data_IF_028275525748
#
_entry.id   IF_028275525748
#
_cell.length_a   1.000
_cell.length_b   1.000
_cell.length_c   1.000
_cell.angle_alpha   90.00
_cell.angle_beta   90.00
_cell.angle_gamma   90.00
#
_symmetry.space_group_name_H-M   'P 1'
#
loop_
_entity.id
_entity.type
_entity.pdbx_description
1 polymer ?
#
# COMPACT_ATOMS: atom_id res chain seq x y z
N UNK A 1 0.88 -18.86 21.88
CA UNK A 1 0.03 -18.58 22.03
C UNK A 1 0.54 -16.64 22.10
N UNK A 2 1.36 -16.53 21.15
CA UNK A 2 1.43 -15.09 21.02
C UNK A 2 0.80 -14.26 19.93
N UNK A 3 -0.08 -15.02 18.70
CA UNK A 3 -0.46 -14.23 17.46
C UNK A 3 -1.88 -13.57 17.95
N UNK A 4 -2.55 -13.78 18.93
CA UNK A 4 -3.97 -13.21 19.38
C UNK A 4 -4.09 -11.58 19.63
N UNK A 5 -2.76 -11.22 21.10
CA UNK A 5 -2.30 -9.76 21.11
C UNK A 5 -2.25 -9.15 19.74
N UNK A 6 -1.27 -9.15 19.40
CA UNK A 6 -0.95 -8.34 18.13
C UNK A 6 -1.78 -8.07 17.23
N UNK A 7 -2.68 -9.36 16.59
CA UNK A 7 -3.77 -8.90 15.97
C UNK A 7 -4.63 -8.00 16.11
N UNK A 8 -5.32 -8.42 17.45
CA UNK A 8 -6.03 -7.44 18.22
C UNK A 8 -5.63 -5.92 18.18
N UNK A 9 -4.28 -5.28 18.56
CA UNK A 9 -3.56 -4.59 18.55
C UNK A 9 -3.81 -3.47 17.65
N UNK A 10 -3.44 -4.66 16.22
CA UNK A 10 -3.03 -4.08 14.75
C UNK A 10 -4.63 -4.03 14.48
N UNK A 11 -5.59 -4.48 14.64
CA UNK A 11 -6.84 -4.00 14.03
C UNK A 11 -7.34 -2.91 14.71
N UNK A 12 -7.05 -2.68 16.03
CA UNK A 12 -7.57 -1.43 17.43
C UNK A 12 -6.60 -0.24 16.56
N UNK A 13 -5.72 -0.65 15.98
CA UNK A 13 -4.35 0.64 15.52
C UNK A 13 -5.24 1.39 14.11
N UNK A 14 -5.64 0.12 13.24
CA UNK A 14 -6.52 0.03 11.39
C UNK A 14 -7.93 1.01 12.52
N UNK A 15 -8.25 0.64 13.30
CA UNK A 15 -9.88 1.76 13.36
C UNK A 15 -9.53 2.66 14.17
N UNK A 16 -8.32 3.18 14.56
CA UNK A 16 -8.46 4.45 15.01
C UNK A 16 -7.68 5.50 13.73
N UNK A 17 -6.68 4.91 13.12
CA UNK A 17 -6.84 5.64 11.95
C UNK A 17 -7.51 5.67 11.11
N UNK A 18 -8.93 4.88 10.87
CA UNK A 18 -9.95 4.90 9.90
C UNK A 18 -10.64 6.34 10.44
N UNK A 19 -10.66 6.85 11.66
CA UNK A 19 -11.37 8.00 11.97
C UNK A 19 -10.59 9.67 11.45
N UNK A 20 -9.49 9.22 11.32
CA UNK A 20 -8.30 10.08 10.98
C UNK A 20 -8.52 10.57 9.66
N UNK A 21 -8.30 9.78 8.90
CA UNK A 21 -8.90 9.30 7.26
C UNK A 21 -9.84 10.23 6.92
N UNK A 22 -10.94 9.33 7.16
CA UNK A 22 -12.55 9.76 6.81
C UNK A 22 -12.16 11.57 7.51
N UNK A 23 -12.08 12.27 8.69
CA UNK A 23 -11.72 13.96 8.95
C UNK A 23 -11.02 13.87 7.59
N UNK A 24 -9.48 13.79 7.35
CA UNK A 24 -8.85 14.39 6.14
C UNK A 24 -9.55 14.22 4.94
N UNK A 25 -10.38 13.41 4.53
CA UNK A 25 -11.02 13.02 3.08
C UNK A 25 -11.75 14.23 3.03
N UNK A 26 -13.00 14.42 4.26
CA UNK A 26 -13.80 15.05 4.12
C UNK A 26 -13.52 16.68 4.41
N UNK A 27 -12.25 16.90 5.12
CA UNK A 27 -11.65 17.97 4.37
C UNK A 27 -10.92 19.22 3.45
N UNK A 28 -10.55 17.72 3.05
CA UNK A 28 -8.83 17.87 1.77
C UNK A 28 -9.88 17.78 0.68
N UNK A 29 -10.57 17.02 0.09
CA UNK A 29 -11.54 16.49 -0.75
C UNK A 29 -12.65 16.77 -1.24
N UNK A 30 -13.06 18.11 -1.09
CA UNK A 30 -14.46 18.77 -0.72
C UNK A 30 -15.31 18.29 -2.13
N UNK A 31 -14.91 18.00 -3.51
CA UNK A 31 -15.67 17.77 -4.60
C UNK A 31 -16.05 16.23 -5.00
N UNK A 32 -15.56 15.54 -3.38
CA UNK A 32 -15.98 14.10 -3.56
C UNK A 32 -16.74 13.54 -2.15
N UNK A 33 -17.69 12.65 -2.15
CA UNK A 33 -18.09 11.78 -0.93
C UNK A 33 -17.65 10.71 -0.64
N UNK A 34 -17.74 10.47 0.26
CA UNK A 34 -16.76 9.19 0.49
C UNK A 34 -17.74 8.01 1.30
N UNK A 35 -17.99 6.54 1.11
CA UNK A 35 -18.40 5.79 1.98
C UNK A 35 -17.55 4.39 2.18
N UNK A 36 -17.39 4.65 3.54
CA UNK A 36 -17.00 2.90 3.71
C UNK A 36 -17.17 2.02 3.23
N UNK A 37 -16.34 1.11 3.88
CA UNK A 37 -16.97 -0.73 3.19
C UNK A 37 -16.71 -1.44 4.44
N UNK A 38 -17.95 -1.50 5.21
CA UNK A 38 -17.82 -2.64 6.02
C UNK A 38 -18.39 -4.04 5.52
N UNK A 39 -17.80 -4.40 4.31
CA UNK A 39 -18.64 -5.68 3.47
C UNK A 39 -17.40 -6.40 3.24
N UNK A 40 -16.98 -7.61 4.33
CA UNK A 40 -15.80 -7.95 4.30
C UNK A 40 -15.43 -8.52 2.83
N UNK A 41 -16.72 -8.74 1.69
CA UNK A 41 -15.93 -9.61 0.90
C UNK A 41 -15.20 -8.48 0.05
N UNK A 42 -16.09 -7.34 -0.04
CA UNK A 42 -15.52 -5.95 -0.85
C UNK A 42 -14.02 -5.46 -0.14
N UNK A 43 -13.78 -5.52 1.24
CA UNK A 43 -12.25 -5.19 1.37
C UNK A 43 -11.40 -6.40 1.40
N UNK A 44 -12.01 -7.48 1.26
CA UNK A 44 -11.24 -8.94 0.68
C UNK A 44 -10.86 -8.39 -0.64
N UNK A 45 -11.32 -7.96 -1.36
CA UNK A 45 -11.12 -7.51 -2.79
C UNK A 45 -10.23 -5.85 -2.82
N UNK A 46 -9.72 -5.55 -1.72
CA UNK A 46 -8.89 -4.68 -1.57
C UNK A 46 -10.17 -2.82 -1.89
N UNK A 47 -11.27 -3.29 -1.41
CA UNK A 47 -11.87 -1.91 -1.06
C UNK A 47 -12.50 -1.75 0.25
N UNK A 48 -11.72 -0.72 0.82
CA UNK A 48 -11.91 -0.20 2.08
C UNK A 48 -12.95 0.81 1.85
N UNK A 49 -12.67 1.77 0.98
CA UNK A 49 -13.67 3.24 0.56
C UNK A 49 -14.28 2.92 -0.49
N UNK A 50 -15.13 3.80 -0.86
CA UNK A 50 -16.11 4.06 -2.37
C UNK A 50 -16.19 5.58 -2.09
N UNK A 51 -14.82 6.43 -3.26
CA UNK A 51 -14.72 7.68 -3.29
C UNK A 51 -15.99 7.85 -4.46
N UNK A 52 -16.69 8.76 -4.64
CA UNK A 52 -17.63 9.79 -5.50
C UNK A 52 -17.39 10.81 -5.89
N UNK A 53 -17.50 11.40 -7.14
CA UNK A 53 -17.25 12.33 -7.45
C UNK A 53 -18.64 13.21 -7.61
N UNK A 54 -18.89 13.83 -6.86
CA UNK A 54 -20.23 15.00 -6.60
C UNK A 54 -20.82 15.40 -7.79
N UNK A 55 -19.70 16.22 -8.73
CA UNK A 55 -20.88 16.68 -10.03
C UNK A 55 -20.97 15.42 -10.92
N UNK A 56 -20.26 14.28 -11.21
CA UNK A 56 -20.80 13.01 -12.13
C UNK A 56 -21.26 12.31 -12.08
N UNK A 57 -21.73 11.74 -10.43
CA UNK A 57 -21.23 10.83 -9.58
C UNK A 57 -20.71 9.30 -10.39
N UNK A 58 -19.19 9.52 -10.56
CA UNK A 58 -18.33 8.26 -11.06
C UNK A 58 -17.53 8.26 -9.47
N UNK A 59 -17.46 6.83 -9.53
CA UNK A 59 -17.44 6.16 -8.04
C UNK A 59 -16.14 5.53 -8.81
N UNK A 60 -15.06 5.21 -7.61
CA UNK A 60 -13.96 5.31 -7.23
C UNK A 60 -13.75 3.98 -6.22
N UNK A 61 -13.36 2.55 -6.59
CA UNK A 61 -12.64 2.02 -5.61
C UNK A 61 -11.23 2.22 -4.48
N UNK A 62 -11.38 2.48 -3.46
CA UNK A 62 -10.14 2.92 -2.52
C UNK A 62 -9.49 1.84 -1.83
N UNK A 63 -8.37 1.19 -1.60
CA UNK A 63 -7.41 0.63 -0.76
C UNK A 63 -7.05 1.18 0.42
N UNK A 64 -7.07 1.08 1.13
CA UNK A 64 -5.96 1.98 2.07
C UNK A 64 -4.72 0.62 2.60
N UNK A 65 -3.58 1.61 2.66
CA UNK A 65 -2.68 0.82 2.92
C UNK A 65 -1.60 1.97 3.73
N UNK A 66 -0.76 1.64 5.12
CA UNK A 66 -0.79 2.49 6.06
C UNK A 66 0.65 1.77 6.34
N UNK A 67 1.60 2.68 6.47
CA UNK A 67 2.85 2.56 7.33
C UNK A 67 2.71 1.97 8.61
N UNK A 68 1.94 1.48 9.60
CA UNK A 68 1.63 1.34 11.27
C UNK A 68 3.03 0.98 11.63
N UNK A 69 3.71 0.62 11.06
CA UNK A 69 5.10 -0.09 11.72
C UNK A 69 6.14 1.33 11.63
N UNK A 70 5.74 2.22 11.18
CA UNK A 70 6.84 3.27 11.34
C UNK A 70 5.59 4.41 11.52
N UNK A 71 4.88 4.52 12.76
CA UNK A 71 4.50 6.07 13.74
C UNK A 71 5.35 6.68 13.94
N UNK A 72 5.51 8.07 13.76
CA UNK A 72 5.96 8.82 14.51
C UNK A 72 7.83 8.94 13.44
N UNK A 73 7.21 8.18 12.05
CA UNK A 73 8.41 8.21 11.23
C UNK A 73 8.03 8.68 9.81
N UNK A 74 8.69 9.52 8.94
CA UNK A 74 8.06 10.17 7.55
C UNK A 74 9.12 9.51 6.42
N UNK A 75 8.90 8.05 6.38
CA UNK A 75 9.57 7.10 5.73
C UNK A 75 9.02 7.76 3.87
N UNK A 76 9.92 8.41 2.66
CA UNK A 76 9.98 9.03 0.95
C UNK A 76 9.44 7.41 0.52
N UNK A 77 9.04 6.64 0.78
CA UNK A 77 9.09 5.23 0.20
C UNK A 77 7.70 4.40 0.56
N UNK A 78 6.96 3.52 -0.22
CA UNK A 78 6.26 2.85 0.26
C UNK A 78 6.26 1.54 -0.20
N UNK A 79 6.13 0.25 0.25
CA UNK A 79 6.05 -1.48 0.00
C UNK A 79 5.46 -1.70 -0.95
N UNK A 80 5.09 -2.06 -1.92
CA UNK A 80 3.90 -2.67 -3.30
C UNK A 80 4.07 -4.46 -3.00
N UNK A 81 3.48 -5.26 -2.26
CA UNK A 81 3.25 -6.20 -2.45
C UNK A 81 3.08 -7.26 -3.39
N UNK A 82 4.48 -7.83 -3.84
CA UNK A 82 4.57 -8.21 -5.34
C UNK A 82 3.91 -10.10 -5.06
N UNK A 83 4.07 -10.51 -3.51
CA UNK A 83 4.15 -12.27 -3.54
C UNK A 83 4.09 -12.04 -2.19
N UNK A 84 4.09 -13.30 -1.51
CA UNK A 84 3.84 -14.17 0.09
C UNK A 84 4.00 -15.32 0.08
N UNK A 85 4.27 -15.79 0.78
CA UNK A 85 4.51 -17.66 1.09
C UNK A 85 2.88 -17.52 2.42
N UNK A 86 2.41 -18.91 1.71
CA UNK A 86 1.50 -19.31 3.03
C UNK A 86 1.11 -20.37 2.98
N UNK A 87 1.55 -20.86 3.81
CA UNK A 87 1.01 -22.41 3.84
C UNK A 87 1.87 -23.74 2.61
N UNK A 88 3.37 -23.21 2.41
CA UNK A 88 4.15 -23.94 1.87
C UNK A 88 4.04 -23.36 0.44
N UNK A 89 2.92 -22.16 0.12
CA UNK A 89 2.27 -21.81 -1.35
C UNK A 89 2.58 -20.15 -1.56
N UNK A 90 3.15 -20.30 -2.45
CA UNK A 90 3.64 -18.54 -3.05
C UNK A 90 1.97 -18.07 -3.50
N UNK A 91 1.58 -17.06 -3.08
CA UNK A 91 0.48 -16.21 -3.40
C UNK A 91 0.80 -15.15 -3.42
N UNK A 92 0.28 -14.15 -4.87
CA UNK A 92 0.19 -13.41 -5.79
C UNK A 92 -0.22 -12.27 -4.13
N UNK A 93 0.40 -11.03 -4.36
CA UNK A 93 0.40 -9.92 -3.62
C UNK A 93 -0.68 -8.85 -4.16
N UNK A 94 -0.82 -8.10 -3.32
CA UNK A 94 -2.44 -7.12 -3.44
C UNK A 94 -2.04 -6.09 -4.94
N UNK A 95 -0.79 -6.24 -5.19
CA UNK A 95 -0.07 -5.14 -6.15
C UNK A 95 -0.87 -5.91 -7.31
N UNK A 96 -0.53 -7.08 -7.81
CA UNK A 96 -0.78 -7.94 -9.32
C UNK A 96 -1.94 -9.10 -8.77
N UNK A 97 -2.63 -8.85 -7.53
CA UNK A 97 -3.78 -9.59 -7.58
C UNK A 97 -5.20 -9.21 -8.44
N UNK A 98 -5.22 -10.32 -9.10
CA UNK A 98 -6.05 -9.62 -10.34
C UNK A 98 -7.83 -9.85 -9.93
N UNK A 99 -7.98 -10.40 -8.81
CA UNK A 99 -9.33 -10.76 -7.65
C UNK A 99 -9.36 -9.56 -7.26
N UNK A 100 -8.38 -8.23 -7.40
CA UNK A 100 -8.82 -6.86 -6.46
C UNK A 100 -9.30 -5.56 -7.45
N UNK A 101 -10.22 -5.21 -6.71
CA UNK A 101 -11.03 -4.12 -7.81
C UNK A 101 -10.74 -2.87 -7.64
N UNK A 102 -9.36 -2.74 -6.78
CA UNK A 102 -8.56 -1.23 -6.53
C UNK A 102 -8.72 -0.71 -7.67
N UNK A 103 -9.17 0.39 -7.58
CA UNK A 103 -8.82 1.62 -8.43
C UNK A 103 -7.54 2.94 -8.38
N UNK A 104 -7.81 3.03 -6.93
CA UNK A 104 -6.44 3.66 -5.90
C UNK A 104 -5.92 3.17 -5.04
N UNK A 105 -4.71 3.44 -4.87
CA UNK A 105 -4.11 2.92 -3.10
C UNK A 105 -4.08 4.30 -2.51
N UNK A 106 -4.36 4.22 -1.80
CA UNK A 106 -4.44 5.65 -0.34
C UNK A 106 -3.58 5.19 0.47
N UNK A 107 -2.34 5.39 0.01
CA UNK A 107 -1.11 5.57 0.55
C UNK A 107 -0.68 6.27 2.20
N UNK A 108 -1.07 5.93 3.13
CA UNK A 108 -1.03 6.63 4.23
C UNK A 108 0.57 6.62 5.27
N UNK A 109 1.41 7.54 5.38
CA UNK A 109 2.29 7.95 5.72
C UNK A 109 3.14 9.03 6.35
N UNK A 110 3.80 9.15 7.07
CA UNK A 110 4.10 9.91 7.83
C UNK A 110 2.99 10.31 8.93
N UNK A 111 2.85 9.15 9.93
CA UNK A 111 1.34 8.95 10.23
C UNK A 111 1.81 9.61 12.08
N UNK A 112 1.64 10.56 12.76
CA UNK A 112 2.09 10.99 13.82
C UNK A 112 0.97 10.65 14.70
N UNK A 113 1.52 10.11 16.04
CA UNK A 113 0.96 9.75 17.01
C UNK A 113 1.18 10.60 18.71
N UNK A 114 0.88 11.55 18.88
CA UNK A 114 0.78 12.08 20.63
C UNK A 114 0.76 11.43 21.93
N UNK A 115 -0.23 10.23 21.66
CA UNK A 115 -0.47 9.18 22.82
C UNK A 115 -0.70 8.01 22.05
N UNK A 116 -0.36 6.86 22.61
CA UNK A 116 -1.06 5.74 22.13
C UNK A 116 -2.02 5.37 21.71
N UNK A 117 -2.09 5.58 20.36
CA UNK A 117 -2.97 5.11 19.21
C UNK A 117 -4.00 6.27 19.34
N UNK A 118 -3.56 7.34 19.49
CA UNK A 118 -4.92 8.81 19.28
C UNK A 118 -3.27 9.53 17.79
N UNK A 119 -4.41 9.07 16.90
CA UNK A 119 -3.56 9.40 15.83
C UNK A 119 -3.57 10.85 15.27
N UNK A 120 -2.96 12.05 15.10
CA UNK A 120 -2.96 13.53 15.03
C UNK A 120 -2.96 13.85 13.80
N UNK A 121 -2.13 12.88 12.96
CA UNK A 121 -1.94 14.10 11.67
C UNK A 121 -1.01 12.89 10.58
N UNK A 122 -1.66 12.58 9.22
CA UNK A 122 -0.83 11.73 8.49
C UNK A 122 -0.65 12.07 7.28
N UNK A 123 0.39 11.83 6.23
CA UNK A 123 0.11 12.61 4.67
C UNK A 123 -0.56 11.46 4.26
N UNK A 124 -0.95 11.58 2.68
CA UNK A 124 -2.09 10.63 2.26
C UNK A 124 -1.62 10.51 0.89
N UNK A 125 -0.97 10.20 0.17
CA UNK A 125 -0.98 9.73 -1.21
C UNK A 125 -1.61 9.06 -2.12
N UNK A 126 -2.35 9.24 -3.07
CA UNK A 126 -3.58 8.48 -3.43
C UNK A 126 -2.64 8.42 -4.93
N UNK A 127 -2.60 6.78 -5.13
CA UNK A 127 -1.72 5.80 -6.22
C UNK A 127 -2.80 5.53 -7.60
N UNK A 128 -2.78 5.84 -8.62
CA UNK A 128 -3.95 5.05 -9.63
C UNK A 128 -3.15 3.63 -9.69
N UNK A 129 -4.12 2.74 -9.88
CA UNK A 129 -3.46 1.70 -9.94
C UNK A 129 -3.16 1.17 -11.26
N UNK A 130 -4.04 1.31 -12.15
CA UNK A 130 -3.92 0.97 -13.74
C UNK A 130 -2.74 1.66 -14.62
N UNK A 131 -2.21 2.87 -14.02
CA UNK A 131 -1.39 3.79 -14.03
C UNK A 131 -0.42 3.18 -13.90
N UNK A 132 -0.01 2.96 -12.75
CA UNK A 132 1.14 2.30 -11.88
C UNK A 132 1.32 0.89 -12.60
N UNK A 133 0.36 0.03 -12.80
CA UNK A 133 0.83 -1.27 -13.34
C UNK A 133 1.38 -1.04 -15.01
N UNK A 134 1.29 0.13 -15.74
CA UNK A 134 1.53 0.26 -16.91
C UNK A 134 2.75 0.88 -16.74
N UNK A 135 3.35 2.15 -15.85
CA UNK A 135 4.42 2.01 -16.16
C UNK A 135 5.54 0.76 -15.56
N UNK A 136 5.00 0.45 -14.53
CA UNK A 136 6.03 -1.16 -14.28
C UNK A 136 6.32 -1.78 -15.51
N UNK A 137 4.61 -2.16 -16.11
CA UNK A 137 4.84 -2.88 -17.71
C UNK A 137 6.14 -2.10 -18.61
N UNK A 138 5.95 -0.91 -18.77
CA UNK A 138 7.41 -0.65 -19.70
C UNK A 138 8.24 -0.39 -19.12
N UNK A 139 8.29 -0.19 -18.10
CA UNK A 139 9.84 -0.32 -17.09
C UNK A 139 10.21 -1.75 -17.38
N UNK A 140 9.43 -3.30 -17.85
CA UNK A 140 9.71 -4.30 -17.68
C UNK A 140 9.35 -4.93 -16.80
N UNK A 141 8.83 -4.47 -15.67
CA UNK A 141 8.15 -5.17 -14.19
C UNK A 141 7.09 -5.95 -14.18
N UNK A 142 7.10 -6.43 -15.24
CA UNK A 142 5.51 -7.33 -15.02
C UNK A 142 5.91 -8.81 -13.49
N UNK A 143 4.48 -9.24 -13.03
CA UNK A 143 4.61 -10.06 -12.18
C UNK A 143 5.94 -10.82 -12.62
N UNK A 144 5.34 -11.47 -13.91
CA UNK A 144 6.78 -12.85 -13.72
C UNK A 144 7.78 -12.06 -13.72
N UNK A 145 8.38 -11.43 -14.16
CA UNK A 145 9.80 -10.64 -14.39
C UNK A 145 9.84 -10.46 -12.55
N UNK A 146 9.88 -9.98 -11.99
CA UNK A 146 9.37 -9.91 -10.56
C UNK A 146 9.56 -10.89 -9.87
N UNK A 147 9.09 -11.81 -10.25
CA UNK A 147 9.15 -13.34 -9.57
C UNK A 147 10.63 -14.15 -10.13
N UNK A 148 11.23 -14.31 -11.25
CA UNK A 148 12.34 -14.40 -11.16
C UNK A 148 13.53 -13.89 -10.46
N UNK A 149 12.94 -12.64 -10.04
CA UNK A 149 14.22 -11.52 -8.91
C UNK A 149 14.01 -12.24 -7.57
N UNK A 150 12.96 -12.98 -7.31
CA UNK A 150 12.74 -13.73 -6.05
C UNK A 150 13.29 -14.72 -6.22
N UNK A 151 13.67 -15.89 -7.37
CA UNK A 151 14.17 -17.43 -6.96
C UNK A 151 15.63 -16.88 -7.03
N UNK A 152 15.67 -15.88 -8.11
CA UNK A 152 17.32 -15.80 -7.65
C UNK A 152 17.99 -15.02 -6.52
N UNK A 153 17.07 -14.79 -5.66
CA UNK A 153 17.57 -14.31 -4.52
C UNK A 153 17.84 -15.04 -3.25
N UNK A 154 17.29 -16.56 -3.67
CA UNK A 154 17.96 -17.70 -2.67
C UNK A 154 17.28 -17.63 -1.55
N UNK A 155 16.16 -16.95 -1.64
CA UNK A 155 15.82 -16.81 -0.01
C UNK A 155 16.64 -15.89 0.82
N UNK A 156 17.71 -14.93 0.40
CA UNK A 156 18.17 -13.70 0.38
C UNK A 156 17.23 -13.08 1.46
N UNK A 157 17.47 -12.44 2.46
CA UNK A 157 16.80 -11.01 3.20
C UNK A 157 17.02 -10.13 2.92
N UNK A 158 16.61 -8.87 2.68
CA UNK A 158 16.76 -7.57 2.23
C UNK A 158 16.67 -7.17 1.21
N UNK A 159 17.62 -6.07 0.73
CA UNK A 159 17.66 -5.07 0.05
C UNK A 159 18.12 -5.51 -1.56
N UNK A 160 17.65 -5.89 -2.94
CA UNK A 160 17.85 -5.93 -3.86
C UNK A 160 17.35 -5.27 -5.01
N UNK A 161 18.99 -4.80 -5.17
CA UNK A 161 18.94 -3.92 -6.36
C UNK A 161 18.42 -4.58 -8.02
N UNK A 162 17.71 -3.92 -8.85
CA UNK A 162 17.33 -4.42 -10.82
C UNK A 162 17.83 -3.01 -11.21
N UNK A 163 17.66 -3.08 -12.12
CA UNK A 163 18.38 -2.70 -13.64
C UNK A 163 17.47 -1.74 -13.88
N UNK A 164 16.47 -2.13 -13.89
CA UNK A 164 14.81 -1.43 -14.44
C UNK A 164 14.92 -0.42 -13.49
N UNK A 165 15.21 0.05 -12.00
CA UNK A 165 15.06 1.19 -11.61
C UNK A 165 16.19 1.76 -10.72
N UNK A 166 16.43 2.79 -10.32
CA UNK A 166 17.30 3.45 -9.74
C UNK A 166 17.19 3.44 -8.42
N UNK A 167 18.02 2.78 -7.86
CA UNK A 167 17.78 2.10 -6.05
C UNK A 167 17.81 3.68 -5.21
N UNK A 168 17.93 4.86 -5.97
CA UNK A 168 18.19 5.67 -4.75
C UNK A 168 16.76 6.49 -5.31
N UNK A 169 16.54 7.38 -6.67
CA UNK A 169 15.37 7.96 -6.89
C UNK A 169 14.14 7.03 -7.03
N UNK A 170 14.11 6.09 -7.64
CA UNK A 170 13.26 5.61 -7.90
C UNK A 170 12.64 4.33 -7.22
N UNK A 171 13.29 3.36 -6.94
CA UNK A 171 13.01 1.92 -6.11
C UNK A 171 13.94 0.80 -6.27
N UNK A 172 13.35 -0.38 -5.42
CA UNK A 172 13.74 -1.36 -5.49
C UNK A 172 13.27 -2.30 -5.15
N UNK A 173 13.90 -4.12 -5.14
CA UNK A 173 12.82 -4.90 -4.26
C UNK A 173 13.68 -5.33 -3.08
N UNK A 174 12.61 -5.68 -2.07
CA UNK A 174 12.97 -6.03 -0.56
C UNK A 174 12.51 -7.62 -0.18
N UNK A 175 13.01 -8.53 0.00
CA UNK A 175 13.10 -9.21 0.79
C UNK A 175 12.63 -9.76 2.54
N UNK A 176 11.44 -10.08 2.72
CA UNK A 176 11.35 -10.25 4.21
C UNK A 176 11.75 -11.54 4.90
N UNK A 177 12.27 -12.40 4.56
CA UNK A 177 12.62 -13.85 4.90
C UNK A 177 12.84 -14.19 5.92
N UNK A 178 13.21 -13.20 6.84
CA UNK A 178 13.61 -13.70 8.55
C UNK A 178 12.37 -13.24 9.16
N UNK A 179 12.20 -12.28 9.17
CA UNK A 179 11.17 -11.10 10.14
C UNK A 179 9.95 -11.26 9.63
N UNK A 180 9.04 -11.69 9.12
CA UNK A 180 7.83 -12.03 9.14
C UNK A 180 7.27 -13.93 8.20
N UNK A 181 6.53 -14.72 8.86
CA UNK A 181 5.86 -15.65 8.47
C UNK A 181 5.86 -16.04 7.44
N UNK A 182 5.18 -14.84 6.43
CA UNK A 182 4.15 -14.86 5.06
C UNK A 182 5.46 -14.68 4.29
N UNK A 183 6.69 -14.14 4.85
CA UNK A 183 8.14 -13.89 4.35
C UNK A 183 7.62 -13.30 2.39
N UNK A 184 7.37 -11.61 2.91
CA UNK A 184 6.63 -10.99 1.97
C UNK A 184 7.88 -10.60 0.55
N UNK A 185 7.54 -10.12 -0.66
CA UNK A 185 8.63 -9.95 -1.33
C UNK A 185 8.04 -8.76 -2.12
N UNK A 186 8.56 -7.57 -1.77
CA UNK A 186 8.01 -6.34 -2.29
C UNK A 186 8.87 -5.62 -3.07
N UNK A 187 7.49 -4.87 -4.04
CA UNK A 187 8.78 -3.54 -4.63
C UNK A 187 8.57 -2.30 -3.73
N UNK A 188 9.68 -1.50 -3.66
CA UNK A 188 9.99 -0.40 -2.54
C UNK A 188 9.91 0.71 -3.65
N UNK A 189 9.08 1.75 -3.43
CA UNK A 189 8.85 2.86 -4.57
C UNK A 189 9.18 3.81 -3.94
N UNK A 190 9.48 4.74 -4.31
CA UNK A 190 9.79 6.62 -3.85
C UNK A 190 8.65 7.10 -3.80
N UNK A 191 7.92 7.79 -3.01
CA UNK A 191 6.67 8.93 -3.52
C UNK A 191 6.66 9.69 -4.22
N UNK A 192 7.83 10.18 -4.18
CA UNK A 192 7.86 11.48 -5.27
C UNK A 192 8.14 10.89 -6.19
N UNK A 193 9.13 9.67 -7.12
CA UNK A 193 9.17 9.17 -8.26
C UNK A 193 7.64 8.82 -8.72
N UNK A 194 6.71 8.13 -7.71
CA UNK A 194 5.36 8.16 -8.38
C UNK A 194 4.47 9.42 -8.65
N UNK A 195 4.39 10.39 -8.29
CA UNK A 195 4.09 12.14 -8.04
C UNK A 195 4.60 12.27 -9.51
N UNK A 196 5.76 12.51 -9.92
CA UNK A 196 6.64 13.22 -11.00
C UNK A 196 6.28 12.37 -12.17
N UNK A 197 6.05 11.08 -12.36
CA UNK A 197 5.86 10.37 -12.95
C UNK A 197 3.91 10.34 -13.41
N UNK A 198 3.25 11.19 -12.95
CA UNK A 198 1.85 11.63 -13.07
C UNK A 198 0.71 10.18 -12.54
N UNK A 199 1.56 9.29 -11.88
CA UNK A 199 0.72 8.19 -11.11
C UNK A 199 0.12 8.66 -9.73
N UNK A 200 0.94 8.97 -9.10
CA UNK A 200 0.27 9.24 -7.65
C UNK A 200 0.10 10.51 -7.39
N UNK A 201 -0.63 11.30 -6.59
CA UNK A 201 -1.01 12.55 -6.38
C UNK A 201 -1.13 12.54 -4.97
N UNK A 202 -0.66 13.51 -3.77
CA UNK A 202 -0.53 13.92 -2.62
C UNK A 202 -1.25 15.22 -2.30
N UNK A 203 -2.10 15.19 -1.17
CA UNK A 203 -3.43 16.18 -0.97
C UNK A 203 -3.57 16.23 0.70
N UNK A 204 -2.69 15.47 1.42
CA UNK A 204 -2.30 16.02 2.83
C UNK A 204 -0.73 15.60 3.22
#
# INVERSE_FOLDING_TARGET
MGDKSHFQSDLQKEKQLAILLDSMYHNHLKNYGFKRVSDLNLQHRGVDLIMIQKNTQKTFFVDEKAQLDYVNDDLPTFAFEINYQKNGKTKPGWLYDPSKKTDFYALVTAIYADEPQTFTSCKITFVNRPKLLDLLTTRKLSQSRLEIYWEKAHGKHGKIKISELDSHSEGYLYASTQNKAEKPFNLILKLDFLIENGIAKRFV
#
